data_IF_109697301395
#
_entry.id   IF_109697301395
#
_cell.length_a   1.000
_cell.length_b   1.000
_cell.length_c   1.000
_cell.angle_alpha   90.00
_cell.angle_beta   90.00
_cell.angle_gamma   90.00
#
_symmetry.space_group_name_H-M   'P 1'
#
loop_
_entity.id
_entity.type
_entity.pdbx_description
1 polymer ?
#
# COMPACT_ATOMS: atom_id res chain seq x y z
N UNK A 1 49.17 -25.19 -5.99
CA UNK A 1 48.40 -26.45 -6.95
C UNK A 1 48.50 -27.87 -6.40
N UNK A 2 49.50 -28.81 -6.26
CA UNK A 2 50.05 -30.10 -6.12
C UNK A 2 49.60 -30.54 -4.99
N UNK A 3 49.63 -29.75 -4.12
CA UNK A 3 48.88 -30.48 -2.58
C UNK A 3 47.53 -30.64 -2.55
N UNK A 4 46.90 -28.87 -3.21
CA UNK A 4 45.58 -29.46 -3.07
C UNK A 4 44.58 -30.59 -4.07
N UNK A 5 44.88 -30.84 -5.31
CA UNK A 5 44.88 -31.04 -6.02
C UNK A 5 45.23 -32.62 -5.93
N UNK A 6 46.08 -33.32 -4.71
CA UNK A 6 46.36 -34.63 -4.39
C UNK A 6 45.13 -35.28 -3.32
N UNK A 7 44.43 -33.85 -2.89
CA UNK A 7 43.79 -34.01 -1.49
C UNK A 7 42.65 -34.33 -2.19
N UNK A 8 42.11 -33.08 -3.08
CA UNK A 8 40.84 -33.76 -3.69
C UNK A 8 40.67 -34.90 -4.59
N UNK A 9 41.84 -35.45 -5.26
CA UNK A 9 41.38 -36.49 -6.08
C UNK A 9 41.53 -37.53 -5.55
N UNK A 10 42.79 -37.80 -4.10
CA UNK A 10 42.51 -38.99 -2.79
C UNK A 10 41.49 -38.92 -1.83
N UNK A 11 40.97 -38.17 -1.65
CA UNK A 11 40.16 -38.16 -0.51
C UNK A 11 38.97 -36.81 -1.18
N UNK A 12 38.18 -37.09 -1.63
CA UNK A 12 36.89 -36.39 -1.82
C UNK A 12 36.01 -36.30 -1.13
N UNK A 13 35.30 -37.98 -0.69
CA UNK A 13 34.55 -37.84 0.30
C UNK A 13 34.97 -37.16 2.00
N UNK A 14 36.09 -37.08 2.18
CA UNK A 14 36.52 -36.72 3.27
C UNK A 14 36.16 -35.09 2.96
N UNK A 15 36.91 -34.17 1.84
CA UNK A 15 36.59 -32.66 1.61
C UNK A 15 34.96 -32.31 1.99
N UNK A 16 34.25 -33.49 1.04
CA UNK A 16 32.70 -33.01 1.00
C UNK A 16 32.27 -33.11 2.53
N UNK A 17 32.42 -33.83 3.37
CA UNK A 17 31.82 -34.23 4.79
C UNK A 17 32.79 -32.72 5.56
N UNK A 18 33.93 -32.11 5.38
CA UNK A 18 34.23 -31.20 6.59
C UNK A 18 33.39 -30.03 5.46
N UNK A 19 33.32 -30.17 4.65
CA UNK A 19 32.37 -28.65 3.98
C UNK A 19 31.15 -28.39 4.67
N UNK A 20 30.22 -29.70 3.78
CA UNK A 20 29.10 -29.84 4.91
C UNK A 20 28.84 -29.73 6.60
N UNK A 21 29.65 -30.01 7.12
CA UNK A 21 29.88 -30.24 8.68
C UNK A 21 30.08 -28.85 9.16
N UNK A 22 30.87 -28.05 8.50
CA UNK A 22 31.14 -26.52 8.40
C UNK A 22 29.74 -25.90 8.36
N UNK A 23 29.16 -26.12 6.72
CA UNK A 23 28.04 -25.31 6.61
C UNK A 23 26.72 -25.62 7.48
N UNK A 24 26.94 -27.41 7.83
CA UNK A 24 25.58 -27.37 9.36
C UNK A 24 25.59 -26.70 10.40
N UNK A 25 27.26 -26.77 10.98
CA UNK A 25 27.58 -26.10 11.93
C UNK A 25 27.36 -24.00 11.82
N UNK A 26 27.19 -23.85 10.76
CA UNK A 26 27.60 -22.24 10.37
C UNK A 26 25.67 -22.36 10.32
N UNK A 27 24.60 -22.73 9.89
CA UNK A 27 23.40 -22.76 9.96
C UNK A 27 22.90 -22.97 10.97
N UNK A 28 22.99 -23.66 11.82
CA UNK A 28 22.71 -24.16 13.00
C UNK A 28 23.08 -22.81 14.12
N UNK A 29 24.09 -22.37 14.42
CA UNK A 29 24.42 -21.00 14.82
C UNK A 29 23.54 -19.95 14.43
N UNK A 30 23.48 -19.61 13.13
CA UNK A 30 22.92 -18.81 12.28
C UNK A 30 21.01 -18.51 12.80
N UNK A 31 20.77 -19.37 13.00
CA UNK A 31 19.06 -19.89 13.48
C UNK A 31 18.93 -19.63 14.90
N UNK A 32 19.70 -20.42 15.80
CA UNK A 32 20.14 -20.59 17.06
C UNK A 32 19.91 -19.22 17.85
N UNK A 33 21.16 -18.37 17.21
CA UNK A 33 21.14 -16.76 17.71
C UNK A 33 20.43 -15.87 17.37
N UNK A 34 19.65 -15.71 16.29
CA UNK A 34 18.83 -14.77 15.58
C UNK A 34 16.97 -14.74 15.51
N UNK A 35 16.48 -13.54 15.83
CA UNK A 35 15.09 -13.59 15.65
C UNK A 35 15.15 -13.72 13.89
N UNK A 36 14.10 -14.33 13.15
CA UNK A 36 13.44 -14.08 11.86
C UNK A 36 13.44 -12.72 12.03
N UNK A 37 14.13 -11.65 10.58
CA UNK A 37 13.69 -10.21 10.08
C UNK A 37 12.42 -10.03 9.80
N UNK A 38 11.89 -9.06 10.19
CA UNK A 38 10.70 -8.35 9.70
C UNK A 38 10.99 -7.29 9.14
N UNK A 39 9.92 -8.02 7.80
CA UNK A 39 9.48 -7.44 6.28
C UNK A 39 7.99 -6.75 6.56
N UNK A 40 7.91 -6.26 6.81
CA UNK A 40 6.21 -5.29 7.30
C UNK A 40 6.34 -4.35 6.51
N UNK A 41 7.32 -3.43 6.30
CA UNK A 41 7.14 -2.31 5.51
C UNK A 41 8.17 -3.18 4.24
N UNK A 42 8.05 -3.12 3.11
CA UNK A 42 8.99 -2.93 1.84
C UNK A 42 9.29 -2.03 1.71
N UNK A 43 8.96 -0.75 1.66
CA UNK A 43 10.18 1.11 1.37
C UNK A 43 11.27 1.33 2.80
N UNK A 44 11.02 0.22 3.60
CA UNK A 44 11.63 0.56 4.56
C UNK A 44 13.23 0.54 4.39
N UNK A 45 13.97 1.72 4.36
CA UNK A 45 15.29 1.78 4.14
C UNK A 45 15.91 2.13 2.64
N UNK A 46 14.99 2.88 1.50
CA UNK A 46 15.07 4.03 0.50
C UNK A 46 15.28 4.83 0.60
N UNK A 47 15.45 5.19 2.03
CA UNK A 47 15.95 6.66 2.43
C UNK A 47 17.13 7.36 2.08
N UNK A 48 17.87 8.24 1.31
CA UNK A 48 18.82 8.33 1.46
C UNK A 48 19.51 9.36 2.19
N UNK A 49 19.88 8.53 3.00
CA UNK A 49 20.91 9.26 4.65
C UNK A 49 22.41 9.47 4.11
N UNK A 50 22.52 10.78 5.13
CA UNK A 50 23.77 11.62 4.92
C UNK A 50 23.42 12.44 3.84
N UNK A 51 22.96 12.52 3.11
CA UNK A 51 22.67 13.71 2.33
C UNK A 51 21.85 15.17 2.90
N UNK A 52 22.25 16.06 2.53
CA UNK A 52 21.53 17.35 3.32
C UNK A 52 20.26 17.43 3.62
N UNK A 53 19.33 16.87 2.96
CA UNK A 53 18.18 17.25 2.36
C UNK A 53 17.59 15.78 3.89
N UNK A 54 18.22 15.14 3.59
CA UNK A 54 17.89 13.56 4.95
C UNK A 54 17.91 14.43 6.08
N UNK A 55 19.47 14.95 6.08
CA UNK A 55 19.34 15.33 7.54
C UNK A 55 18.41 16.48 8.02
N UNK A 56 17.92 17.82 7.24
CA UNK A 56 17.02 18.36 7.10
C UNK A 56 15.77 17.39 7.59
N UNK A 57 15.29 16.85 6.83
CA UNK A 57 13.65 16.16 6.97
C UNK A 57 13.84 15.07 8.67
N UNK A 58 15.15 14.41 8.60
CA UNK A 58 15.06 14.11 10.00
C UNK A 58 15.09 15.18 10.83
N UNK A 59 15.93 16.33 11.04
CA UNK A 59 15.77 17.03 11.88
C UNK A 59 14.63 17.99 12.20
N UNK A 60 13.64 17.90 10.82
CA UNK A 60 12.22 18.47 11.29
C UNK A 60 11.10 17.06 11.59
N UNK A 61 11.80 15.56 11.73
CA UNK A 61 10.68 14.38 11.94
C UNK A 61 11.01 14.80 13.46
N UNK A 62 12.13 14.75 13.79
CA UNK A 62 12.67 14.79 15.53
C UNK A 62 11.92 15.87 15.94
N UNK A 63 11.81 17.22 15.69
CA UNK A 63 11.66 18.17 16.08
C UNK A 63 9.97 17.94 16.23
N UNK A 64 8.88 17.59 15.20
CA UNK A 64 7.84 17.36 15.17
C UNK A 64 6.89 16.31 15.97
N UNK A 65 7.82 15.31 16.32
CA UNK A 65 8.15 14.15 17.42
C UNK A 65 8.42 15.07 18.36
N UNK A 66 9.07 15.80 18.78
CA UNK A 66 9.45 16.25 20.12
C UNK A 66 8.81 17.05 20.65
N UNK A 67 7.75 17.80 19.58
CA UNK A 67 6.22 19.01 19.63
C UNK A 67 5.37 18.01 20.35
N UNK A 68 5.25 16.41 20.18
CA UNK A 68 4.14 16.16 20.46
C UNK A 68 3.62 16.10 22.39
N UNK A 69 2.33 15.88 22.38
CA UNK A 69 1.95 15.90 23.80
C UNK A 69 2.61 15.38 24.87
N UNK A 70 3.54 13.83 24.92
CA UNK A 70 4.51 13.82 25.39
C UNK A 70 5.96 14.04 24.96
N UNK A 71 6.14 15.34 24.40
CA UNK A 71 7.53 15.55 24.18
C UNK A 71 7.80 17.08 24.91
N UNK A 72 9.28 16.90 25.09
CA UNK A 72 9.99 17.81 26.00
C UNK A 72 9.46 19.32 25.55
N UNK A 73 8.95 19.58 24.26
CA UNK A 73 8.55 20.88 23.61
C UNK A 73 7.34 21.25 23.91
N UNK A 74 7.00 22.30 23.81
CA UNK A 74 5.62 23.08 23.51
C UNK A 74 5.44 23.74 22.67
N UNK A 75 4.19 23.98 22.11
CA UNK A 75 4.11 24.92 21.35
C UNK A 75 3.76 26.14 22.23
N UNK A 76 2.69 25.94 23.49
CA UNK A 76 2.20 26.81 24.29
C UNK A 76 2.82 26.81 25.58
N UNK A 77 3.51 27.95 25.78
CA UNK A 77 4.32 28.58 27.13
C UNK A 77 3.47 28.10 28.70
N UNK A 78 2.05 28.32 28.13
CA UNK A 78 1.39 28.08 29.22
C UNK A 78 0.78 26.59 30.04
N UNK A 79 1.05 25.60 29.00
CA UNK A 79 1.17 24.02 29.11
C UNK A 79 2.12 23.89 30.61
N UNK A 80 3.35 24.61 30.15
CA UNK A 80 4.13 24.15 31.46
C UNK A 80 3.93 24.63 32.62
N UNK A 81 3.37 25.68 32.90
CA UNK A 81 2.85 26.22 34.17
C UNK A 81 2.23 25.83 34.90
N UNK A 82 1.40 25.10 34.80
CA UNK A 82 0.30 23.97 35.25
C UNK A 82 1.22 22.61 35.84
N UNK A 83 2.18 21.39 34.85
CA UNK A 83 2.84 20.42 34.92
C UNK A 83 4.15 20.72 36.80
N UNK A 84 4.65 22.46 36.40
CA UNK A 84 5.23 22.64 37.65
C UNK A 84 5.13 22.17 38.95
N UNK A 85 4.07 22.29 38.69
CA UNK A 85 3.30 22.76 40.65
C UNK A 85 3.10 21.28 41.03
N UNK A 86 3.22 19.73 40.72
CA UNK A 86 3.45 18.50 41.04
C UNK A 86 4.28 17.65 40.95
N UNK A 87 4.61 17.75 39.61
CA UNK A 87 5.19 15.86 38.92
C UNK A 87 6.63 16.58 39.09
N UNK A 88 7.38 17.64 39.07
CA UNK A 88 8.56 17.63 38.70
C UNK A 88 9.60 17.36 39.67
N UNK A 89 9.03 16.91 41.32
CA UNK A 89 9.54 16.43 42.22
C UNK A 89 9.73 14.89 42.17
N UNK A 90 8.72 14.23 41.79
CA UNK A 90 8.81 12.75 41.32
C UNK A 90 9.59 12.74 40.51
N UNK A 91 9.34 12.65 39.04
CA UNK A 91 10.07 12.48 37.99
C UNK A 91 11.77 12.30 38.46
N UNK A 92 12.09 13.26 39.04
CA UNK A 92 13.78 12.83 39.75
C UNK A 92 13.74 12.13 40.62
N UNK A 93 12.86 11.57 41.22
CA UNK A 93 13.29 10.25 42.55
C UNK A 93 13.24 9.00 42.21
N UNK A 94 12.35 8.96 40.30
CA UNK A 94 12.58 7.51 40.09
C UNK A 94 13.11 7.12 39.22
N UNK A 95 14.16 7.98 38.68
CA UNK A 95 15.50 7.60 38.24
C UNK A 95 16.76 7.46 39.11
N UNK A 96 16.44 6.93 39.95
CA UNK A 96 17.61 6.96 41.12
C UNK A 96 17.29 5.97 41.94
N UNK A 97 16.05 4.86 42.05
CA UNK A 97 15.79 3.75 42.47
C UNK A 97 15.94 2.56 41.47
N UNK A 98 15.12 3.09 40.03
CA UNK A 98 15.09 1.64 39.22
C UNK A 98 16.51 1.65 38.44
N UNK A 99 17.24 1.23 38.93
CA UNK A 99 18.64 0.36 39.09
C UNK A 99 18.98 -0.51 39.67
N UNK A 100 17.44 -1.59 39.79
CA UNK A 100 17.76 -3.35 40.44
C UNK A 100 16.47 -3.68 39.60
N UNK A 101 16.83 -4.40 39.24
CA UNK A 101 15.84 -5.73 38.98
C UNK A 101 14.99 -5.87 37.98
N UNK A 102 14.76 -6.82 36.99
CA UNK A 102 13.66 -7.45 36.25
C UNK A 102 13.29 -7.25 34.83
N UNK A 103 13.89 -8.40 34.40
CA UNK A 103 12.98 -8.99 32.68
C UNK A 103 12.06 -7.99 33.18
N UNK A 104 10.99 -7.46 31.77
CA UNK A 104 9.71 -7.75 30.74
C UNK A 104 10.10 -7.11 29.50
N UNK A 105 9.66 -8.12 28.77
CA UNK A 105 9.29 -7.79 27.27
C UNK A 105 8.30 -6.41 26.76
N UNK A 106 9.01 -5.49 26.53
CA UNK A 106 8.07 -4.75 25.91
C UNK A 106 7.88 -4.66 24.25
N UNK A 107 6.31 -4.90 23.86
CA UNK A 107 5.95 -5.02 23.01
C UNK A 107 6.15 -3.74 21.73
N UNK A 108 7.27 -3.91 20.92
CA UNK A 108 7.58 -3.16 19.83
C UNK A 108 6.38 -2.09 19.21
N UNK A 109 6.16 -0.67 19.52
CA UNK A 109 5.66 0.27 18.72
C UNK A 109 6.12 0.66 17.25
N UNK A 110 5.08 0.37 16.63
CA UNK A 110 5.50 0.20 14.69
C UNK A 110 6.45 1.62 14.55
N UNK A 111 7.41 1.81 14.55
CA UNK A 111 8.13 2.66 14.01
C UNK A 111 8.04 2.62 12.57
N UNK A 112 6.71 3.48 11.92
CA UNK A 112 6.65 3.80 10.35
C UNK A 112 7.85 4.64 10.32
N UNK A 113 8.11 4.51 9.58
CA UNK A 113 9.20 5.39 8.82
C UNK A 113 8.54 6.71 8.00
N UNK A 114 9.39 8.07 8.48
CA UNK A 114 8.71 9.34 8.16
C UNK A 114 8.65 9.82 6.51
N UNK A 115 8.99 9.18 5.88
CA UNK A 115 8.33 9.16 4.49
C UNK A 115 7.14 8.79 4.19
N UNK A 116 6.55 7.03 4.86
CA UNK A 116 4.99 7.12 4.46
C UNK A 116 4.20 7.81 4.90
N UNK A 117 4.77 8.79 6.25
CA UNK A 117 3.94 10.25 6.20
C UNK A 117 3.64 11.45 4.88
N UNK A 118 5.01 11.13 4.51
CA UNK A 118 5.23 12.06 3.01
C UNK A 118 3.87 11.77 2.32
N UNK A 119 4.11 10.65 1.76
CA UNK A 119 3.03 10.44 0.72
C UNK A 119 1.24 10.02 0.73
N UNK A 120 1.37 10.32 2.35
CA UNK A 120 0.32 10.37 3.18
C UNK A 120 -0.13 11.85 3.28
N UNK A 121 0.41 12.95 3.80
CA UNK A 121 0.23 13.95 3.86
C UNK A 121 -0.05 15.12 2.70
N UNK A 122 -0.75 14.40 1.63
CA UNK A 122 -1.04 15.85 0.59
C UNK A 122 -2.31 16.33 1.86
N UNK A 123 -1.93 17.39 2.26
CA UNK A 123 -2.41 18.61 3.12
C UNK A 123 -3.59 18.73 3.24
N UNK A 124 -4.76 18.49 3.89
CA UNK A 124 -6.21 18.80 4.50
C UNK A 124 -6.00 20.37 4.79
N UNK A 125 -6.06 21.22 4.25
CA UNK A 125 -6.52 22.35 4.97
C UNK A 125 -7.21 21.93 5.82
N UNK A 126 -7.79 21.48 7.05
CA UNK A 126 -8.94 21.65 7.99
C UNK A 126 -8.68 23.21 8.56
N UNK A 127 -9.55 23.54 8.52
CA UNK A 127 -10.56 24.68 9.03
C UNK A 127 -10.43 24.88 10.52
N UNK A 128 -9.60 25.59 11.34
CA UNK A 128 -9.66 25.69 12.51
C UNK A 128 -10.86 26.67 12.41
N UNK A 129 -12.10 25.64 13.30
CA UNK A 129 -13.08 26.19 13.90
C UNK A 129 -13.63 24.99 14.55
N UNK A 130 -13.17 24.29 15.64
CA UNK A 130 -14.38 23.57 16.61
C UNK A 130 -13.93 24.30 17.78
N UNK A 131 -14.85 25.41 18.04
CA UNK A 131 -14.53 25.85 19.23
C UNK A 131 -16.22 25.45 20.00
N UNK A 132 -15.90 23.95 21.22
CA UNK A 132 -17.24 23.94 21.87
C UNK A 132 -17.98 25.13 22.34
N UNK A 133 -18.97 25.35 22.63
CA UNK A 133 -19.85 26.63 23.05
C UNK A 133 -21.42 25.19 23.43
N UNK A 134 -21.09 25.01 24.65
CA UNK A 134 -22.59 24.96 25.23
C UNK A 134 -23.81 25.85 24.66
N UNK A 135 -24.38 24.72 24.20
CA UNK A 135 -26.26 25.32 24.10
C UNK A 135 -27.05 25.10 25.26
N UNK A 136 -26.73 26.20 26.47
CA UNK A 136 -28.51 26.41 27.04
C UNK A 136 -29.47 26.81 25.83
N UNK A 137 -30.45 26.16 26.78
CA UNK A 137 -31.79 25.91 26.26
C UNK A 137 -32.62 27.33 25.70
N UNK A 138 -33.29 27.11 24.55
CA UNK A 138 -34.52 28.12 24.11
C UNK A 138 -35.55 27.12 23.84
N UNK A 139 -36.10 27.07 24.59
CA UNK A 139 -37.62 26.52 24.58
C UNK A 139 -38.54 27.83 23.68
N UNK A 140 -38.37 27.65 22.63
CA UNK A 140 -39.53 28.77 21.80
C UNK A 140 -40.56 27.56 21.44
N UNK A 141 -42.18 28.33 22.49
CA UNK A 141 -43.43 27.61 22.49
C UNK A 141 -44.24 27.87 20.75
N UNK A 142 -43.92 26.97 19.82
CA UNK A 142 -44.76 27.61 19.13
C UNK A 142 -46.41 26.73 18.72
N UNK A 143 -47.49 27.53 18.48
CA UNK A 143 -48.58 26.82 18.74
C UNK A 143 -48.56 25.64 17.77
N UNK A 144 -49.01 24.19 18.15
CA UNK A 144 -50.28 23.66 17.49
C UNK A 144 -51.13 24.18 16.95
N UNK A 145 -51.67 23.80 15.43
CA UNK A 145 -53.04 24.41 14.68
C UNK A 145 -52.58 22.58 13.50
N UNK A 146 -53.86 21.64 14.20
CA UNK A 146 -54.27 20.60 13.55
C UNK A 146 -54.81 20.58 12.16
N UNK A 147 -54.19 19.61 11.48
CA UNK A 147 -54.63 18.57 10.24
C UNK A 147 -53.76 18.97 9.01
N UNK A 148 -52.65 18.09 8.61
CA UNK A 148 -52.47 17.54 7.23
C UNK A 148 -50.99 16.46 7.44
N UNK A 149 -51.30 15.28 6.96
CA UNK A 149 -49.97 14.27 6.67
C UNK A 149 -49.84 14.30 5.09
N UNK A 150 -49.12 13.88 4.35
CA UNK A 150 -47.59 13.05 4.51
C UNK A 150 -46.73 14.35 3.91
N UNK A 151 -45.41 15.27 4.89
CA UNK A 151 -44.44 15.30 3.91
C UNK A 151 -42.99 15.34 4.67
N UNK A 152 -43.25 14.78 5.82
CA UNK A 152 -41.62 15.01 6.58
C UNK A 152 -41.05 13.95 6.22
N UNK A 153 -41.44 12.80 5.86
CA UNK A 153 -40.71 11.35 5.73
C UNK A 153 -40.19 11.70 4.14
N UNK A 154 -40.40 11.86 3.47
CA UNK A 154 -40.22 11.92 2.26
C UNK A 154 -38.93 12.97 1.49
N UNK A 155 -39.21 13.49 3.02
CA UNK A 155 -38.01 15.21 2.86
C UNK A 155 -37.13 14.31 3.33
N UNK A 156 -36.91 13.71 4.67
CA UNK A 156 -35.65 12.80 5.40
C UNK A 156 -35.34 12.24 4.20
N UNK A 157 -35.82 11.07 3.92
CA UNK A 157 -34.86 9.69 2.73
C UNK A 157 -34.13 11.12 1.93
N UNK A 158 -34.54 12.16 1.53
CA UNK A 158 -33.77 12.37 0.24
C UNK A 158 -32.36 13.48 0.83
N UNK A 159 -32.75 13.89 1.88
CA UNK A 159 -31.52 14.20 2.64
C UNK A 159 -30.28 13.00 3.21
N UNK A 160 -30.71 11.91 3.37
CA UNK A 160 -30.41 10.42 4.00
C UNK A 160 -29.60 9.75 2.72
N UNK A 161 -30.28 9.89 1.39
CA UNK A 161 -29.73 9.17 0.72
C UNK A 161 -28.66 8.32 0.59
N UNK A 162 -27.17 9.12 0.74
CA UNK A 162 -26.34 8.66 0.83
C UNK A 162 -25.90 8.95 2.39
N UNK A 163 -25.17 8.35 3.00
CA UNK A 163 -24.23 8.24 4.57
C UNK A 163 -23.86 10.38 4.44
N UNK A 164 -22.87 9.74 3.91
CA UNK A 164 -21.68 11.13 3.45
C UNK A 164 -21.33 11.49 1.98
N UNK A 165 -20.50 12.98 2.01
CA UNK A 165 -19.81 13.15 0.85
C UNK A 165 -18.47 12.15 0.56
N UNK A 166 -18.71 11.76 -0.86
CA UNK A 166 -17.31 10.41 -0.87
C UNK A 166 -16.33 11.51 -0.82
N UNK A 167 -15.20 10.71 -0.18
CA UNK A 167 -14.14 11.43 0.73
C UNK A 167 -12.77 9.85 -0.38
N UNK A 168 -11.15 10.25 -0.28
CA UNK A 168 -10.44 9.27 -0.96
C UNK A 168 -9.88 8.12 0.73
N UNK A 169 -10.49 8.13 1.38
CA UNK A 169 -10.53 7.34 2.49
C UNK A 169 -11.55 6.01 2.53
N UNK A 170 -12.43 6.32 1.38
CA UNK A 170 -13.01 4.87 1.38
C UNK A 170 -12.51 4.23 -0.33
N UNK A 171 -12.79 2.76 0.28
CA UNK A 171 -12.65 2.31 -0.51
C UNK A 171 -13.38 2.50 -2.13
N UNK A 172 -12.77 2.44 -2.82
CA UNK A 172 -13.02 2.14 -4.36
C UNK A 172 -12.76 1.15 -5.21
N UNK A 173 -13.57 1.21 -6.46
CA UNK A 173 -13.04 0.29 -7.66
C UNK A 173 -13.33 1.02 -8.97
N UNK A 174 -12.58 0.71 -9.90
CA UNK A 174 -12.62 0.79 -11.37
C UNK A 174 -13.19 -0.23 -12.33
N UNK A 175 -14.08 0.82 -13.04
CA UNK A 175 -14.88 0.09 -14.33
C UNK A 175 -15.11 0.34 -15.32
N UNK A 176 -14.29 -0.69 -16.07
CA UNK A 176 -14.12 -0.57 -17.78
C UNK A 176 -14.95 -0.84 -18.29
N UNK A 177 -15.53 -0.08 -19.33
CA UNK A 177 -16.27 -1.17 -21.07
C UNK A 177 -15.50 -2.03 -21.32
N UNK A 178 -16.19 -3.16 -21.87
CA UNK A 178 -15.44 -4.14 -22.14
C UNK A 178 -15.35 -4.09 -24.08
N UNK A 179 -16.37 -3.21 -24.68
CA UNK A 179 -16.12 -2.33 -25.87
C UNK A 179 -16.11 -1.35 -25.98
N UNK A 180 -14.89 -0.86 -25.06
CA UNK A 180 -14.71 0.86 -25.02
C UNK A 180 -15.68 1.81 -25.79
N UNK A 181 -16.82 0.95 -25.26
CA UNK A 181 -18.43 2.24 -25.39
C UNK A 181 -18.93 3.09 -24.29
N UNK A 182 -19.50 4.21 -24.65
CA UNK A 182 -20.09 4.90 -24.09
C UNK A 182 -21.05 4.24 -22.59
N UNK A 183 -20.53 3.95 -21.30
CA UNK A 183 -21.25 3.76 -20.29
C UNK A 183 -22.15 4.45 -19.51
N UNK A 184 -22.29 5.74 -19.92
CA UNK A 184 -23.77 6.78 -20.17
C UNK A 184 -24.83 6.20 -20.62
N UNK A 185 -25.09 5.27 -20.93
CA UNK A 185 -26.23 4.61 -21.46
C UNK A 185 -26.85 3.97 -20.83
N UNK A 186 -28.58 3.66 -20.42
CA UNK A 186 -29.45 2.52 -19.50
C UNK A 186 -29.02 1.13 -19.27
N UNK A 187 -28.52 1.13 -20.49
CA UNK A 187 -27.71 -0.45 -20.69
C UNK A 187 -26.29 -0.72 -19.74
N UNK A 188 -25.34 0.37 -19.77
CA UNK A 188 -24.06 0.74 -19.06
C UNK A 188 -24.54 0.99 -17.72
N UNK A 189 -25.49 2.19 -17.39
CA UNK A 189 -25.23 2.42 -15.59
C UNK A 189 -26.37 1.55 -15.17
N UNK A 190 -27.34 0.19 -15.65
CA UNK A 190 -27.97 -0.80 -15.22
C UNK A 190 -27.15 -2.11 -15.26
N UNK A 191 -25.66 -1.84 -15.94
CA UNK A 191 -24.55 -2.95 -15.61
C UNK A 191 -23.84 -2.68 -14.34
N UNK A 192 -23.53 -1.16 -14.21
CA UNK A 192 -22.71 -0.50 -13.20
C UNK A 192 -23.41 -0.97 -11.63
N UNK A 193 -24.81 -0.35 -11.85
CA UNK A 193 -25.49 -0.86 -10.72
C UNK A 193 -25.77 -2.42 -10.24
N UNK A 194 -25.85 -3.31 -11.47
CA UNK A 194 -25.51 -4.68 -11.12
C UNK A 194 -24.48 -5.57 -10.61
N UNK A 195 -23.26 -4.59 -10.90
CA UNK A 195 -21.83 -4.99 -10.15
C UNK A 195 -21.85 -4.93 -8.79
N UNK A 196 -22.14 -2.94 -8.48
CA UNK A 196 -22.44 -2.86 -7.48
C UNK A 196 -23.57 -3.20 -6.08
N UNK A 197 -24.69 -3.52 -6.36
CA UNK A 197 -25.37 -4.30 -5.51
C UNK A 197 -25.11 -6.00 -5.36
N UNK A 198 -24.74 -7.23 -6.67
CA UNK A 198 -25.24 -7.92 -6.89
C UNK A 198 -23.59 -9.06 -6.85
N UNK A 199 -22.72 -8.37 -6.58
CA UNK A 199 -21.23 -8.92 -6.59
C UNK A 199 -20.52 -7.92 -5.36
N UNK A 200 -20.62 -6.62 -5.89
CA UNK A 200 -19.58 -6.10 -4.59
C UNK A 200 -20.10 -5.72 -2.98
N UNK A 201 -21.39 -5.71 -3.33
CA UNK A 201 -22.31 -5.44 -1.74
C UNK A 201 -22.85 -7.19 -1.57
N UNK A 202 -22.56 -7.79 -2.05
CA UNK A 202 -23.00 -9.41 -1.62
C UNK A 202 -22.20 -9.86 -0.84
N UNK A 203 -20.68 -10.00 -0.78
CA UNK A 203 -20.23 -10.51 -0.27
C UNK A 203 -20.63 -10.81 1.48
N UNK A 204 -20.34 -11.65 2.09
CA UNK A 204 -20.51 -12.05 3.48
C UNK A 204 -20.14 -10.85 4.45
N UNK A 205 -18.93 -10.61 4.15
CA UNK A 205 -18.06 -9.39 4.76
C UNK A 205 -18.60 -7.77 4.96
N UNK A 206 -19.06 -7.64 3.71
CA UNK A 206 -19.40 -6.43 3.17
C UNK A 206 -20.10 -5.82 4.48
N UNK A 207 -21.17 -6.70 4.89
CA UNK A 207 -22.03 -5.48 6.18
C UNK A 207 -21.49 -5.35 6.97
N UNK A 208 -20.47 -5.98 7.38
CA UNK A 208 -19.69 -5.80 8.79
C UNK A 208 -18.69 -4.80 8.68
N UNK A 209 -18.69 -4.36 7.54
CA UNK A 209 -17.24 -3.33 7.00
C UNK A 209 -17.84 -1.98 6.81
N UNK A 210 -19.26 -2.35 6.14
CA UNK A 210 -19.74 -0.93 5.73
C UNK A 210 -20.40 0.01 6.77
N UNK A 211 -20.55 1.39 6.43
CA UNK A 211 -20.59 2.14 7.28
C UNK A 211 -22.46 2.41 7.14
N UNK A 212 -22.82 2.49 8.78
CA UNK A 212 -24.10 2.31 8.62
C UNK A 212 -24.67 3.47 9.16
N UNK A 213 -26.31 3.80 8.02
CA UNK A 213 -27.19 5.06 8.82
C UNK A 213 -27.55 4.78 10.16
N UNK A 214 -28.52 6.15 10.65
CA UNK A 214 -28.24 6.23 11.97
C UNK A 214 -29.54 5.03 11.69
N UNK A 215 -30.21 3.95 11.42
CA UNK A 215 -31.53 3.18 11.07
C UNK A 215 -30.63 1.81 11.11
N UNK A 216 -29.38 1.33 11.16
CA UNK A 216 -28.76 -0.15 11.25
C UNK A 216 -28.97 -0.21 9.87
N UNK A 217 -29.15 0.40 8.60
CA UNK A 217 -28.97 -0.47 7.09
C UNK A 217 -28.23 0.51 6.84
N UNK A 218 -27.18 -0.51 6.08
CA UNK A 218 -25.74 -0.35 4.98
C UNK A 218 -26.05 0.83 4.04
N UNK A 219 -24.85 2.05 4.67
CA UNK A 219 -25.18 3.17 3.70
C UNK A 219 -24.84 2.42 1.99
N UNK A 220 -25.18 3.47 0.79
CA UNK A 220 -25.24 3.20 -0.53
C UNK A 220 -23.66 3.74 -0.90
N UNK A 221 -23.50 2.93 -1.90
CA UNK A 221 -22.27 3.09 -2.56
C UNK A 221 -22.46 4.45 -3.40
N UNK A 222 -21.41 5.64 -3.85
CA UNK A 222 -21.19 6.65 -4.59
C UNK A 222 -20.53 6.51 -5.71
N UNK A 223 -21.99 5.93 -6.85
CA UNK A 223 -21.56 5.74 -8.09
C UNK A 223 -22.82 6.82 -8.82
N UNK A 224 -21.95 6.10 -10.06
CA UNK A 224 -23.08 7.23 -11.52
C UNK A 224 -24.38 7.05 -11.18
N UNK A 225 -24.97 5.60 -11.34
CA UNK A 225 -25.97 5.55 -11.67
C UNK A 225 -26.56 5.51 -10.00
N UNK A 226 -26.37 6.06 -9.24
CA UNK A 226 -27.08 5.82 -8.05
C UNK A 226 -26.79 7.59 -7.54
N UNK A 227 -26.56 8.90 -8.74
CA UNK A 227 -26.08 9.85 -8.39
C UNK A 227 -27.82 10.37 -9.35
N UNK A 228 -27.61 9.25 -10.53
CA UNK A 228 -28.67 9.72 -11.61
C UNK A 228 -30.21 9.16 -10.82
N UNK A 229 -30.26 8.06 -9.78
CA UNK A 229 -31.27 8.08 -9.16
C UNK A 229 -31.75 8.91 -8.57
N UNK A 230 -30.72 9.78 -7.25
CA UNK A 230 -30.86 10.79 -6.84
C UNK A 230 -31.47 12.06 -7.35
N UNK A 231 -30.78 12.19 -8.79
CA UNK A 231 -31.35 13.32 -9.35
C UNK A 231 -32.87 12.91 -10.57
N UNK A 232 -33.19 12.42 -10.48
CA UNK A 232 -34.37 11.64 -10.28
C UNK A 232 -34.98 11.58 -9.52
N UNK A 233 -35.27 11.52 -8.54
CA UNK A 233 -35.52 10.65 -7.30
C UNK A 233 -36.45 9.33 -7.23
N UNK A 234 -35.66 8.84 -7.71
CA UNK A 234 -35.62 7.28 -8.02
C UNK A 234 -35.27 6.26 -6.38
N UNK A 235 -35.78 5.21 -6.22
CA UNK A 235 -35.43 4.18 -5.17
C UNK A 235 -34.20 3.60 -5.26
N UNK A 236 -34.25 2.88 -6.86
CA UNK A 236 -33.17 2.04 -7.43
C UNK A 236 -32.38 2.59 -8.65
N UNK A 237 -30.77 1.93 -8.69
CA UNK A 237 -30.32 1.93 -9.91
C UNK A 237 -30.60 1.82 -11.21
N UNK A 238 -31.89 0.43 -10.98
CA UNK A 238 -32.56 -0.48 -12.01
C UNK A 238 -33.82 0.03 -12.65
N UNK A 239 -34.17 1.28 -11.67
CA UNK A 239 -35.67 1.28 -11.92
C UNK A 239 -35.12 2.93 -13.21
N UNK A 240 -34.26 3.37 -14.21
CA UNK A 240 -33.67 4.04 -14.56
C UNK A 240 -33.97 3.91 -16.12
N UNK A 241 -34.26 4.52 -16.57
CA UNK A 241 -34.95 4.74 -18.19
C UNK A 241 -34.66 5.91 -19.23
N UNK A 242 -34.39 5.74 -20.27
CA UNK A 242 -33.87 6.44 -21.36
C UNK A 242 -33.86 8.01 -20.86
N UNK A 243 -35.45 8.24 -20.89
CA UNK A 243 -35.34 10.04 -20.13
C UNK A 243 -34.42 10.47 -19.11
N UNK A 244 -34.60 9.34 -18.17
CA UNK A 244 -33.45 9.95 -17.18
C UNK A 244 -32.45 10.23 -17.56
N UNK A 245 -31.41 9.39 -17.84
CA UNK A 245 -29.83 9.49 -18.39
C UNK A 245 -29.74 10.97 -19.23
N UNK A 246 -30.83 11.00 -20.59
CA UNK A 246 -30.80 12.24 -21.18
C UNK A 246 -31.27 13.22 -20.56
N UNK A 247 -32.15 13.10 -19.98
CA UNK A 247 -31.84 14.87 -18.57
C UNK A 247 -30.66 14.85 -18.04
N UNK A 248 -30.23 14.09 -17.10
CA UNK A 248 -28.89 14.41 -16.86
C UNK A 248 -28.15 14.17 -17.57
N UNK A 249 -27.44 13.92 -18.65
CA UNK A 249 -26.87 14.37 -19.63
C UNK A 249 -26.97 15.63 -19.71
N UNK A 250 -28.27 16.12 -20.14
CA UNK A 250 -28.28 17.54 -20.61
C UNK A 250 -27.75 18.60 -19.55
N UNK A 251 -28.02 18.16 -17.91
CA UNK A 251 -27.82 18.88 -16.69
C UNK A 251 -26.31 18.78 -16.71
N UNK A 252 -25.45 17.70 -17.14
CA UNK A 252 -24.06 18.09 -17.28
C UNK A 252 -23.45 18.51 -18.09
N UNK A 253 -24.15 18.46 -19.37
CA UNK A 253 -23.16 19.13 -20.88
C UNK A 253 -24.14 20.79 -20.03
N UNK A 254 -24.74 21.15 -19.46
CA UNK A 254 -25.00 22.36 -19.05
C UNK A 254 -23.83 22.85 -18.04
N UNK A 255 -23.97 22.44 -17.27
CA UNK A 255 -22.83 22.78 -16.17
C UNK A 255 -21.21 22.54 -15.86
N UNK A 256 -21.15 21.68 -17.01
CA UNK A 256 -19.75 21.55 -17.37
C UNK A 256 -18.41 22.62 -17.28
N UNK A 257 -19.12 24.11 -17.90
CA UNK A 257 -18.64 25.09 -18.45
C UNK A 257 -18.41 25.68 -16.95
N UNK A 258 -19.00 25.35 -16.03
CA UNK A 258 -18.63 26.30 -14.37
C UNK A 258 -18.05 25.27 -13.63
N UNK A 259 -17.84 23.66 -14.21
CA UNK A 259 -16.55 22.99 -13.30
C UNK A 259 -15.95 23.23 -14.12
N UNK A 260 -15.09 23.32 -15.40
CA UNK A 260 -13.90 23.59 -15.80
C UNK A 260 -13.52 25.09 -15.80
N UNK A 261 -14.26 26.04 -15.30
CA UNK A 261 -14.16 27.42 -15.33
C UNK A 261 -13.80 27.58 -13.30
N UNK A 262 -13.51 26.66 -12.80
CA UNK A 262 -13.47 27.22 -11.42
C UNK A 262 -14.64 26.91 -10.56
N UNK A 263 -16.01 27.58 -10.60
CA UNK A 263 -17.23 28.34 -10.11
C UNK A 263 -17.79 27.01 -9.36
N UNK A 264 -18.14 25.78 -10.03
CA UNK A 264 -18.59 24.86 -8.99
C UNK A 264 -17.11 23.59 -8.43
N UNK A 265 -17.43 24.40 -6.90
CA UNK A 265 -16.46 23.84 -5.64
C UNK A 265 -17.30 22.41 -5.02
N UNK A 266 -16.65 22.18 -4.02
CA UNK A 266 -17.39 20.94 -3.24
C UNK A 266 -18.16 21.98 -2.19
N UNK A 267 -17.55 23.04 -1.72
CA UNK A 267 -18.09 24.11 -0.73
C UNK A 267 -19.52 24.61 -1.33
N UNK A 268 -20.19 24.66 -2.32
CA UNK A 268 -21.01 25.10 -2.60
C UNK A 268 -22.27 24.34 -2.59
N UNK A 269 -22.87 23.42 -2.09
CA UNK A 269 -23.55 23.31 -0.73
C UNK A 269 -23.59 23.76 0.31
N UNK A 270 -22.52 24.21 1.07
CA UNK A 270 -22.24 24.40 2.33
C UNK A 270 -22.57 25.90 2.27
N UNK A 271 -22.00 26.67 1.62
CA UNK A 271 -21.75 28.27 1.11
C UNK A 271 -22.54 28.19 -0.08
N UNK A 272 -23.83 28.64 -0.91
CA UNK A 272 -24.36 28.98 -1.85
C UNK A 272 -23.69 30.53 -2.41
N UNK A 273 -23.48 31.45 -1.38
CA UNK A 273 -22.89 32.60 -1.97
C UNK A 273 -21.18 32.47 -2.45
N UNK A 274 -20.84 31.43 -2.24
CA UNK A 274 -19.46 30.93 -2.66
C UNK A 274 -19.21 31.02 -4.35
N UNK A 275 -20.58 30.04 -4.58
CA UNK A 275 -21.10 30.37 -6.19
C UNK A 275 -21.26 30.85 -7.02
N UNK A 276 -21.55 31.96 -6.72
CA UNK A 276 -22.41 33.44 -7.49
C UNK A 276 -22.28 32.47 -8.81
N UNK A 277 -22.95 33.12 -9.77
CA UNK A 277 -23.45 32.59 -11.58
C UNK A 277 -23.63 31.42 -11.76
N UNK A 278 -24.08 30.50 -10.89
CA UNK A 278 -23.74 28.82 -11.11
C UNK A 278 -25.62 28.61 -10.82
N UNK A 279 -26.20 27.72 -11.76
CA UNK A 279 -27.35 27.61 -11.84
C UNK A 279 -27.94 26.57 -10.42
N UNK A 280 -28.97 26.69 -9.77
CA UNK A 280 -29.24 25.66 -8.58
C UNK A 280 -29.12 24.45 -8.86
N UNK A 281 -29.58 23.85 -10.23
CA UNK A 281 -29.97 22.57 -10.10
C UNK A 281 -28.39 22.14 -10.55
N UNK A 282 -27.08 22.62 -11.05
CA UNK A 282 -25.84 22.63 -10.78
C UNK A 282 -25.27 22.13 -9.28
N UNK A 283 -26.03 22.50 -7.97
CA UNK A 283 -25.56 22.89 -6.98
C UNK A 283 -26.39 21.36 -6.06
N UNK A 284 -27.41 21.42 -6.53
CA UNK A 284 -28.75 20.43 -6.04
C UNK A 284 -27.54 19.25 -5.73
N UNK A 285 -27.64 19.15 -4.27
CA UNK A 285 -27.06 17.48 -3.59
C UNK A 285 -25.11 17.66 -4.01
N UNK A 286 -24.93 18.20 -4.22
CA UNK A 286 -23.05 18.24 -5.16
C UNK A 286 -23.26 17.24 -6.41
N UNK A 287 -23.86 17.02 -6.89
CA UNK A 287 -24.54 15.38 -7.31
C UNK A 287 -22.99 15.85 -8.85
N UNK A 288 -23.56 16.71 -9.31
CA UNK A 288 -22.83 17.36 -10.94
C UNK A 288 -21.26 17.69 -10.65
N UNK A 289 -20.95 18.20 -9.49
CA UNK A 289 -19.63 18.40 -8.84
C UNK A 289 -18.68 16.51 -8.43
N UNK A 290 -19.30 15.53 -7.82
CA UNK A 290 -19.32 14.63 -6.99
C UNK A 290 -19.09 13.61 -8.72
N UNK A 291 -19.64 13.51 -9.46
CA UNK A 291 -20.05 12.83 -10.91
C UNK A 291 -18.64 12.97 -11.79
N UNK A 292 -18.50 14.58 -11.56
CA UNK A 292 -17.00 15.29 -13.12
C UNK A 292 -16.09 14.67 -12.20
N UNK A 293 -16.08 15.42 -10.80
CA UNK A 293 -14.42 14.98 -10.01
C UNK A 293 -14.40 13.74 -9.76
N UNK A 294 -15.06 12.69 -8.75
CA UNK A 294 -14.69 11.34 -8.31
C UNK A 294 -14.74 10.29 -8.99
N UNK A 295 -16.35 10.17 -9.87
CA UNK A 295 -16.97 9.07 -11.11
C UNK A 295 -16.27 8.74 -12.09
N UNK A 296 -16.44 10.23 -12.90
CA UNK A 296 -16.07 10.24 -14.50
C UNK A 296 -15.21 10.03 -14.06
N UNK A 297 -14.48 9.12 -15.66
CA UNK A 297 -13.04 9.86 -16.18
C UNK A 297 -12.76 10.78 -17.00
N UNK A 298 -11.34 11.42 -16.83
CA UNK A 298 -10.71 12.54 -17.76
C UNK A 298 -11.37 13.14 -18.72
N UNK A 299 -11.65 11.73 -19.73
CA UNK A 299 -12.38 11.83 -21.16
C UNK A 299 -13.87 12.25 -21.23
N UNK A 300 -14.66 12.15 -20.30
CA UNK A 300 -16.10 12.58 -20.33
C UNK A 300 -16.45 13.41 -20.73
N UNK A 301 -16.04 14.99 -20.10
CA UNK A 301 -16.65 15.70 -20.82
C UNK A 301 -15.28 16.79 -21.38
N UNK A 302 -14.55 16.55 -21.88
CA UNK A 302 -13.16 17.21 -22.03
C UNK A 302 -13.90 18.72 -22.87
N UNK A 303 -13.24 19.66 -22.72
CA UNK A 303 -13.48 20.86 -22.99
C UNK A 303 -13.23 21.02 -24.53
N UNK A 304 -13.76 20.29 -25.83
CA UNK A 304 -13.61 20.11 -26.69
C UNK A 304 -15.25 20.44 -27.31
N UNK A 305 -14.91 21.33 -28.05
CA UNK A 305 -16.28 21.70 -29.26
C UNK A 305 -16.53 20.42 -30.50
N UNK A 306 -17.72 19.75 -30.25
CA UNK A 306 -18.60 19.82 -29.52
C UNK A 306 -18.36 19.15 -27.79
N UNK A 307 -19.10 19.33 -27.00
CA UNK A 307 -18.80 18.67 -25.74
C UNK A 307 -20.16 17.33 -25.98
N UNK A 308 -19.33 15.98 -26.14
CA UNK A 308 -20.32 14.78 -26.04
C UNK A 308 -19.84 14.20 -24.48
N UNK A 309 -20.77 13.56 -23.86
CA UNK A 309 -20.51 12.66 -22.93
C UNK A 309 -19.90 11.86 -23.74
N UNK A 310 -18.45 10.96 -22.68
CA UNK A 310 -18.02 9.38 -23.10
C UNK A 310 -17.41 9.12 -22.27
N UNK A 311 -17.75 8.04 -21.69
CA UNK A 311 -17.81 7.16 -20.17
C UNK A 311 -16.76 6.38 -20.44
N UNK A 312 -15.60 5.93 -20.54
CA UNK A 312 -14.86 4.96 -20.86
C UNK A 312 -14.50 3.97 -19.58
N UNK A 313 -14.39 4.80 -18.17
CA UNK A 313 -13.95 4.47 -17.16
C UNK A 313 -15.05 5.14 -16.06
N UNK A 314 -14.81 4.01 -15.09
CA UNK A 314 -15.91 5.06 -13.87
C UNK A 314 -15.43 4.78 -12.44
N UNK A 315 -15.87 5.22 -11.91
CA UNK A 315 -15.34 4.92 -10.48
C UNK A 315 -16.17 4.08 -9.42
N UNK A 316 -16.60 3.73 -8.74
CA UNK A 316 -17.63 3.95 -7.10
C UNK A 316 -16.73 3.31 -6.26
N UNK A 317 -17.39 4.57 -5.21
CA UNK A 317 -16.70 4.56 -4.09
C UNK A 317 -17.85 3.70 -3.06
N UNK A 318 -17.33 2.75 -2.41
CA UNK A 318 -17.97 1.93 -1.41
C UNK A 318 -18.46 2.68 -0.35
N UNK A 319 -19.09 2.48 0.48
CA UNK A 319 -19.30 2.83 2.45
C UNK A 319 -18.31 2.29 2.89
N UNK A 320 -17.15 1.41 2.61
CA UNK A 320 -16.07 0.91 3.83
C UNK A 320 -14.85 1.56 3.68
N UNK A 321 -14.56 1.79 4.81
CA UNK A 321 -12.96 2.33 5.18
C UNK A 321 -11.71 1.78 4.33
N UNK A 322 -10.81 2.33 4.13
CA UNK A 322 -9.52 1.71 3.47
C UNK A 322 -8.77 1.30 4.87
N UNK A 323 -8.78 -0.48 5.30
CA UNK A 323 -8.24 -0.77 6.27
C UNK A 323 -7.90 -2.00 6.14
N UNK A 324 -6.75 -2.35 6.54
CA UNK A 324 -6.31 -3.65 7.23
C UNK A 324 -7.64 -4.97 7.41
N UNK A 325 -8.90 -4.15 8.00
CA UNK A 325 -9.89 -5.45 8.08
C UNK A 325 -11.00 -5.72 6.99
N UNK A 326 -10.26 -5.05 5.33
CA UNK A 326 -11.01 -5.72 4.05
C UNK A 326 -10.24 -6.43 3.68
N UNK A 327 -9.15 -7.61 3.92
CA UNK A 327 -8.36 -8.10 3.56
C UNK A 327 -9.13 -9.72 3.15
N UNK A 328 -10.35 -10.05 4.28
CA UNK A 328 -10.96 -10.91 3.91
C UNK A 328 -12.25 -10.68 2.82
N UNK A 329 -12.58 -9.82 2.88
CA UNK A 329 -13.13 -8.91 1.59
C UNK A 329 -12.79 -8.95 0.82
N UNK A 330 -11.46 -8.34 0.37
CA UNK A 330 -10.82 -8.45 -0.76
C UNK A 330 -10.68 -9.96 -1.30
N UNK A 331 -9.71 -10.97 -0.58
CA UNK A 331 -10.04 -12.13 -0.67
C UNK A 331 -11.57 -13.07 -1.23
N UNK A 332 -12.23 -12.99 -1.02
CA UNK A 332 -14.08 -13.12 -0.82
C UNK A 332 -13.59 -12.57 -2.86
N UNK A 333 -14.10 -11.29 -2.70
CA UNK A 333 -13.88 -10.57 -4.23
C UNK A 333 -13.14 -11.03 -5.51
N UNK A 334 -11.55 -11.51 -5.24
CA UNK A 334 -10.57 -12.24 -5.52
C UNK A 334 -11.05 -13.83 -6.34
N UNK A 335 -11.60 -14.40 -5.49
CA UNK A 335 -12.21 -15.32 -6.10
C UNK A 335 -13.70 -15.38 -6.63
N UNK A 336 -14.54 -13.98 -6.78
CA UNK A 336 -15.57 -13.66 -7.92
C UNK A 336 -15.11 -13.55 -8.90
N UNK A 337 -16.04 -13.86 -10.25
CA UNK A 337 -16.22 -13.00 -11.58
C UNK A 337 -16.58 -11.81 -11.71
N UNK A 338 -15.88 -10.74 -11.27
CA UNK A 338 -16.47 -9.19 -10.65
C UNK A 338 -16.38 -8.46 -12.59
N UNK A 339 -16.86 -9.18 -13.43
CA UNK A 339 -17.77 -8.87 -15.02
C UNK A 339 -18.79 -9.25 -15.42
N UNK A 340 -19.20 -8.58 -16.23
CA UNK A 340 -20.61 -8.88 -16.82
C UNK A 340 -20.92 -8.57 -18.14
N UNK A 341 -21.78 -8.57 -18.95
CA UNK A 341 -21.82 -8.41 -20.40
C UNK A 341 -21.37 -7.19 -20.99
N UNK A 342 -21.27 -6.19 -20.46
CA UNK A 342 -20.69 -4.93 -20.83
C UNK A 342 -20.05 -3.99 -20.26
N UNK A 343 -19.34 -4.68 -18.71
CA UNK A 343 -18.51 -4.23 -17.72
C UNK A 343 -17.91 -4.81 -17.30
N UNK A 344 -16.32 -4.69 -16.56
CA UNK A 344 -15.57 -5.46 -16.09
C UNK A 344 -14.84 -4.29 -14.48
N UNK A 345 -14.50 -4.84 -13.87
CA UNK A 345 -13.95 -4.31 -12.77
C UNK A 345 -12.20 -4.43 -12.85
N UNK A 346 -11.70 -3.51 -12.80
CA UNK A 346 -10.55 -3.56 -13.97
C UNK A 346 -9.22 -3.32 -12.47
N UNK A 347 -9.88 -2.46 -11.73
CA UNK A 347 -8.82 -1.91 -10.69
C UNK A 347 -9.36 -1.78 -9.31
N UNK A 348 -9.00 -2.14 -8.32
CA UNK A 348 -9.70 -1.84 -7.15
C UNK A 348 -8.67 -1.23 -5.89
N UNK A 349 -8.67 -0.23 -4.80
CA UNK A 349 -8.16 0.34 -3.87
C UNK A 349 -8.89 0.52 -2.55
N UNK A 350 -8.53 -0.59 -1.86
CA UNK A 350 -9.10 -0.76 -0.54
C UNK A 350 -8.18 -0.78 0.63
N UNK A 351 -6.57 -0.08 0.55
CA UNK A 351 -5.23 0.33 1.46
C UNK A 351 -4.93 -1.02 2.04
N UNK A 352 -4.48 -2.06 1.06
CA UNK A 352 -4.33 -3.55 1.21
C UNK A 352 -2.85 -3.63 0.70
N UNK A 353 -2.66 -2.66 -0.53
CA UNK A 353 -0.88 -2.54 -0.78
C UNK A 353 -0.07 -3.44 -0.26
N UNK A 354 -0.26 -2.75 1.11
CA UNK A 354 1.46 -3.72 1.94
C UNK A 354 1.06 -4.88 2.00
N UNK A 355 0.15 -4.92 2.64
CA UNK A 355 -0.35 -6.11 3.26
C UNK A 355 -0.15 -7.32 2.27
N UNK A 356 -1.04 -7.34 1.23
CA UNK A 356 -0.70 -8.17 0.04
C UNK A 356 0.51 -8.45 -0.42
N UNK A 357 1.31 -7.35 -0.13
CA UNK A 357 2.33 -7.12 -1.07
C UNK A 357 3.60 -8.34 -0.49
N UNK A 358 3.32 -8.08 1.33
CA UNK A 358 3.62 -9.11 2.21
C UNK A 358 3.27 -10.25 1.83
N UNK A 359 2.35 -11.14 1.55
CA UNK A 359 1.42 -12.08 1.81
C UNK A 359 1.91 -12.62 0.49
N UNK A 360 2.05 -12.06 -0.67
CA UNK A 360 2.69 -12.76 -1.83
C UNK A 360 4.43 -12.86 -1.93
N UNK A 361 5.23 -11.75 -1.52
CA UNK A 361 6.50 -11.92 -0.99
C UNK A 361 6.77 -13.19 -0.15
N UNK A 362 5.97 -13.41 0.67
CA UNK A 362 6.41 -14.79 1.76
C UNK A 362 5.65 -15.92 0.72
N UNK A 363 4.95 -16.24 0.19
CA UNK A 363 4.45 -17.36 -0.52
C UNK A 363 5.00 -17.09 -1.60
N UNK A 364 6.20 -16.83 -2.52
CA UNK A 364 7.14 -16.50 -3.33
C UNK A 364 8.41 -17.14 -2.84
N UNK A 365 8.20 -16.34 -1.35
CA UNK A 365 9.82 -16.82 -0.60
C UNK A 365 9.90 -18.52 -0.22
N UNK A 366 8.58 -19.34 -0.26
CA UNK A 366 8.80 -20.48 -0.11
C UNK A 366 9.27 -21.14 -1.17
N UNK A 367 8.94 -21.12 -2.58
CA UNK A 367 9.93 -21.33 -3.40
C UNK A 367 11.29 -20.94 -3.47
N UNK A 368 11.55 -19.42 -2.87
CA UNK A 368 13.06 -19.30 -3.42
C UNK A 368 13.15 -19.88 -2.08
N UNK A 369 12.78 -20.23 -0.82
CA UNK A 369 13.29 -20.82 0.49
C UNK A 369 13.73 -22.83 0.12
N UNK A 370 12.65 -23.44 -0.09
CA UNK A 370 13.07 -24.43 -1.00
C UNK A 370 14.51 -24.91 -2.22
N UNK A 371 14.56 -23.59 -2.74
CA UNK A 371 16.03 -23.50 -3.42
C UNK A 371 17.06 -23.04 -2.67
N UNK A 372 16.43 -22.69 -1.45
CA UNK A 372 17.65 -21.49 -0.96
C UNK A 372 18.08 -22.12 0.54
N UNK A 373 17.37 -23.61 0.85
CA UNK A 373 17.37 -24.91 1.58
C UNK A 373 18.94 -25.13 1.46
N UNK A 374 18.40 -25.55 -0.35
CA UNK A 374 20.15 -26.36 -0.46
C UNK A 374 21.18 -25.13 -0.91
N UNK A 375 21.05 -24.20 -0.53
CA UNK A 375 22.34 -23.15 -0.90
C UNK A 375 22.68 -22.51 0.48
N UNK A 376 21.98 -22.21 1.56
CA UNK A 376 21.62 -21.58 3.19
C UNK A 376 22.58 -22.49 3.89
N UNK A 377 22.79 -23.85 3.63
CA UNK A 377 23.86 -24.69 4.26
C UNK A 377 25.58 -24.35 3.67
N UNK A 378 25.50 -23.64 2.36
CA UNK A 378 27.05 -23.33 1.70
C UNK A 378 27.10 -21.75 2.55
N UNK A 379 26.07 -21.15 3.07
CA UNK A 379 26.22 -19.39 2.71
C UNK A 379 26.27 -19.15 4.35
N UNK A 380 26.18 -19.84 5.55
CA UNK A 380 26.49 -19.48 6.71
C UNK A 380 27.52 -18.76 7.14
N UNK A 381 28.27 -17.84 6.75
CA UNK A 381 29.69 -16.98 7.21
C UNK A 381 29.57 -15.67 6.83
N UNK A 382 28.53 -15.17 5.94
CA UNK A 382 28.38 -13.89 5.39
C UNK A 382 27.28 -13.39 6.19
N UNK A 383 25.90 -14.30 6.53
CA UNK A 383 25.46 -13.60 7.64
C UNK A 383 25.37 -13.57 9.36
N UNK A 384 26.56 -13.99 9.86
CA UNK A 384 26.92 -13.81 10.88
C UNK A 384 28.13 -12.11 11.20
N UNK A 385 28.30 -11.65 9.92
CA UNK A 385 29.18 -11.05 9.57
C UNK A 385 28.76 -9.72 9.67
N UNK A 386 27.43 -9.66 8.82
CA UNK A 386 26.42 -9.03 8.64
C UNK A 386 24.85 -8.81 9.20
N UNK A 387 24.69 -9.78 10.10
CA UNK A 387 23.66 -9.27 11.47
C UNK A 387 24.11 -8.36 12.77
N UNK A 388 25.27 -8.75 12.61
CA UNK A 388 26.01 -8.23 14.24
C UNK A 388 26.44 -6.75 13.87
N UNK A 389 26.12 -6.01 12.77
CA UNK A 389 26.15 -4.15 12.52
C UNK A 389 24.78 -3.99 12.39
N UNK A 390 23.91 -4.70 11.80
CA UNK A 390 22.91 -4.28 10.60
C UNK A 390 21.64 -4.47 11.39
N UNK A 391 21.08 -4.13 12.42
CA UNK A 391 19.05 -4.25 12.59
C UNK A 391 18.66 -4.30 11.38
N UNK A 392 18.77 -4.03 10.54
CA UNK A 392 18.14 -4.02 9.35
C UNK A 392 18.32 -5.13 7.86
N UNK A 393 17.07 -5.57 7.75
CA UNK A 393 17.02 -6.85 6.37
C UNK A 393 16.28 -6.24 5.42
N UNK A 394 16.89 -5.22 4.74
CA UNK A 394 15.56 -4.66 3.40
C UNK A 394 15.59 -6.25 2.06
N UNK A 395 13.83 -6.35 1.83
CA UNK A 395 13.34 -7.46 0.73
C UNK A 395 14.00 -8.00 -0.48
N UNK A 396 14.95 -6.70 -0.84
CA UNK A 396 16.13 -6.80 -1.80
C UNK A 396 16.83 -8.34 -1.85
N UNK A 397 17.25 -8.34 -0.23
CA UNK A 397 18.43 -9.48 -0.21
C UNK A 397 17.72 -10.82 -0.55
N UNK A 398 16.53 -11.32 -0.68
CA UNK A 398 15.66 -11.67 -1.12
C UNK A 398 16.33 -12.36 -2.98
N UNK A 399 16.29 -11.23 -3.32
CA UNK A 399 16.90 -11.42 -4.66
C UNK A 399 18.35 -11.80 -4.99
N UNK A 400 19.20 -11.65 -4.02
CA UNK A 400 20.50 -12.61 -3.58
C UNK A 400 20.51 -13.84 -4.25
N UNK A 401 19.82 -14.36 -3.49
CA UNK A 401 19.22 -15.95 -3.62
C UNK A 401 19.30 -16.28 -5.17
N UNK A 402 18.59 -15.55 -5.95
CA UNK A 402 18.39 -16.06 -7.07
C UNK A 402 19.04 -15.59 -8.18
N UNK A 403 19.67 -14.70 -7.86
CA UNK A 403 21.33 -14.27 -8.61
C UNK A 403 22.81 -15.26 -8.17
N UNK A 404 22.00 -15.39 -7.21
CA UNK A 404 23.87 -16.43 -6.67
C UNK A 404 23.46 -18.38 -7.28
N UNK A 405 22.13 -18.35 -7.78
CA UNK A 405 22.02 -20.01 -8.30
C UNK A 405 22.69 -19.68 -9.77
N UNK A 406 22.16 -18.64 -10.29
CA UNK A 406 22.77 -17.97 -11.80
C UNK A 406 24.02 -17.95 -12.06
N UNK A 407 24.51 -16.93 -11.21
CA UNK A 407 26.21 -17.18 -10.80
C UNK A 407 27.18 -18.22 -10.99
N UNK A 408 26.26 -19.21 -9.88
CA UNK A 408 26.68 -20.24 -9.37
C UNK A 408 27.06 -21.20 -10.50
N UNK A 409 26.17 -21.58 -10.84
CA UNK A 409 25.78 -22.51 -12.43
C UNK A 409 26.43 -22.05 -13.94
N UNK A 410 26.63 -20.99 -13.78
CA UNK A 410 27.71 -20.96 -14.96
C UNK A 410 29.64 -20.93 -14.61
N UNK A 411 29.84 -20.70 -13.26
CA UNK A 411 31.16 -21.86 -12.90
C UNK A 411 31.26 -22.92 -12.56
N UNK A 412 30.21 -23.96 -12.40
CA UNK A 412 29.76 -25.12 -12.57
C UNK A 412 30.04 -25.40 -13.95
N UNK A 413 29.13 -25.00 -15.24
CA UNK A 413 29.40 -25.22 -16.53
C UNK A 413 30.64 -25.37 -17.09
N UNK A 414 31.41 -24.22 -16.89
CA UNK A 414 32.87 -23.67 -17.25
C UNK A 414 33.57 -24.70 -16.66
N UNK A 415 33.87 -25.32 -15.53
CA UNK A 415 34.72 -26.30 -14.99
C UNK A 415 34.21 -27.65 -15.67
N UNK A 416 32.81 -28.19 -16.08
CA UNK A 416 32.44 -29.22 -16.55
C UNK A 416 33.09 -29.14 -17.86
N UNK A 417 33.01 -28.25 -18.92
CA UNK A 417 33.38 -28.05 -19.88
C UNK A 417 34.96 -28.18 -20.23
N UNK A 418 35.74 -27.64 -19.15
CA UNK A 418 37.12 -27.94 -19.15
C UNK A 418 37.59 -29.27 -18.73
N UNK A 419 36.98 -29.82 -17.71
CA UNK A 419 37.20 -30.95 -17.13
C UNK A 419 37.06 -32.01 -18.43
N UNK A 420 35.75 -32.00 -19.82
CA UNK A 420 35.86 -32.83 -20.54
C UNK A 420 36.68 -32.75 -21.46
N UNK A 421 37.21 -31.60 -21.81
CA UNK A 421 37.90 -31.44 -22.74
C UNK A 421 39.25 -31.90 -22.21
N UNK A 422 39.65 -31.94 -21.16
CA UNK A 422 40.68 -32.52 -20.50
C UNK A 422 41.05 -34.07 -20.29
N UNK A 423 40.19 -34.09 -20.26
CA UNK A 423 39.82 -35.79 -20.05
C UNK A 423 39.95 -36.30 -21.37
N UNK A 424 39.55 -35.79 -22.70
CA UNK A 424 39.26 -36.16 -24.24
C UNK A 424 40.86 -35.97 -24.91
N UNK A 425 41.60 -34.88 -24.74
CA UNK A 425 43.14 -35.29 -24.43
C UNK A 425 43.54 -36.61 -23.76
N UNK A 426 44.29 -37.18 -24.91
CA UNK A 426 45.23 -39.10 -24.44
C UNK A 426 45.88 -38.27 -23.38
N UNK A 427 46.25 -38.38 -22.17
CA UNK A 427 46.75 -38.12 -21.29
C UNK A 427 46.65 -39.49 -20.39
N UNK A 428 47.71 -39.87 -20.70
CA UNK A 428 48.25 -41.40 -19.28
C UNK A 428 48.45 -40.96 -18.02
N UNK A 429 47.92 -39.99 -17.53
CA UNK A 429 48.01 -39.35 -16.39
C UNK A 429 46.95 -39.69 -15.65
N UNK A 430 47.91 -39.42 -14.09
CA UNK A 430 46.88 -40.31 -13.04
C UNK A 430 46.07 -38.50 -12.49
N UNK A 431 45.13 -39.12 -11.69
CA UNK A 431 43.67 -38.36 -11.56
C UNK A 431 44.29 -36.88 -10.92
N UNK A 432 45.06 -37.00 -10.27
CA UNK A 432 45.78 -35.75 -9.86
C UNK A 432 46.30 -35.10 -10.55
N UNK A 433 46.65 -35.22 -12.10
CA UNK A 433 47.22 -34.56 -12.57
C UNK A 433 46.00 -33.83 -13.74
N UNK A 434 45.17 -34.86 -14.19
CA UNK A 434 43.97 -34.08 -14.53
C UNK A 434 43.29 -32.68 -13.68
N UNK A 435 43.10 -33.08 -12.03
CA UNK A 435 42.37 -32.15 -11.34
C UNK A 435 43.18 -30.98 -11.64
N UNK A 436 44.53 -31.25 -11.72
CA UNK A 436 45.69 -30.24 -11.39
C UNK A 436 45.40 -29.41 -12.47
N UNK A 437 45.74 -29.85 -14.44
CA UNK A 437 45.63 -29.14 -15.53
C UNK A 437 44.19 -28.65 -15.41
N UNK A 438 43.51 -29.22 -15.25
CA UNK A 438 41.66 -28.40 -15.15
C UNK A 438 41.65 -27.22 -14.35
N UNK A 439 42.03 -27.72 -12.98
CA UNK A 439 42.08 -26.52 -11.95
C UNK A 439 43.14 -25.17 -12.57
N UNK A 440 44.19 -25.72 -13.40
CA UNK A 440 44.90 -24.73 -13.61
C UNK A 440 44.72 -23.53 -14.87
N UNK A 441 43.31 -24.26 -15.67
CA UNK A 441 42.46 -23.34 -16.81
C UNK A 441 41.48 -22.54 -16.29
N UNK A 442 41.02 -23.61 -15.20
CA UNK A 442 39.42 -22.83 -15.13
C UNK A 442 39.09 -22.36 -14.00
N UNK A 443 40.72 -21.54 -13.04
CA UNK A 443 40.41 -21.04 -11.80
C UNK A 443 40.54 -19.54 -12.17
N UNK A 444 41.40 -19.25 -13.46
CA UNK A 444 42.20 -17.83 -13.50
C UNK A 444 40.24 -17.55 -14.86
N UNK A 445 39.28 -18.43 -14.71
CA UNK A 445 38.28 -17.46 -15.78
C UNK A 445 37.27 -17.62 -14.58
N UNK A 446 37.20 -18.74 -13.46
CA UNK A 446 36.35 -18.54 -12.33
C UNK A 446 36.33 -17.51 -11.40
N UNK A 447 37.74 -17.06 -11.39
CA UNK A 447 38.25 -15.99 -10.37
C UNK A 447 37.93 -14.71 -10.80
N UNK A 448 37.97 -14.63 -12.05
CA UNK A 448 37.64 -13.03 -13.04
C UNK A 448 36.37 -12.89 -13.16
N UNK A 449 35.25 -13.62 -13.14
CA UNK A 449 33.86 -13.76 -13.23
C UNK A 449 33.50 -13.53 -11.99
N UNK A 450 34.12 -14.17 -10.87
CA UNK A 450 33.73 -14.15 -9.07
C UNK A 450 33.86 -12.82 -8.81
N UNK A 451 35.11 -12.13 -9.19
CA UNK A 451 35.86 -11.02 -8.59
C UNK A 451 35.10 -9.64 -8.85
N UNK A 452 34.69 -9.92 -10.66
CA UNK A 452 34.18 -8.84 -11.30
C UNK A 452 32.63 -8.55 -10.43
N UNK A 453 31.51 -9.73 -10.17
CA UNK A 453 30.88 -9.46 -9.99
C UNK A 453 30.89 -8.95 -8.57
N UNK A 454 31.69 -9.39 -7.39
CA UNK A 454 31.73 -8.80 -6.32
C UNK A 454 31.89 -7.42 -6.39
N UNK A 455 32.95 -6.92 -7.39
CA UNK A 455 33.31 -6.00 -7.29
C UNK A 455 32.23 -4.51 -7.92
N UNK A 456 31.11 -5.13 -8.43
CA UNK A 456 30.18 -4.81 -9.01
C UNK A 456 29.00 -4.45 -7.72
N UNK A 457 29.19 -5.74 -6.99
CA UNK A 457 27.85 -5.28 -5.39
C UNK A 457 28.50 -4.47 -4.86
N UNK A 458 30.17 -4.50 -4.27
CA UNK A 458 30.88 -3.88 -3.18
C UNK A 458 30.80 -2.13 -3.65
N UNK A 459 30.45 -2.43 -5.35
CA UNK A 459 30.52 -0.94 -5.47
C UNK A 459 28.87 -0.04 -4.99
N UNK A 460 28.19 -0.98 -4.96
CA UNK A 460 26.43 -0.69 -4.31
C UNK A 460 26.78 0.57 -2.80
N UNK A 461 28.05 -0.13 -2.01
CA UNK A 461 28.04 0.07 -0.70
C UNK A 461 28.17 1.99 -0.38
N UNK A 462 28.93 2.47 -1.79
CA UNK A 462 29.15 3.96 -1.97
C UNK A 462 27.58 4.54 -1.61
N UNK A 463 26.69 3.63 -1.88
CA UNK A 463 25.05 4.34 -2.29
C UNK A 463 24.83 5.40 -0.76
N UNK A 464 24.15 5.97 -0.92
CA UNK A 464 23.47 6.91 -0.06
C UNK A 464 21.93 5.96 0.41
N UNK A 465 21.92 5.45 -0.13
CA UNK A 465 20.56 4.61 0.14
C UNK A 465 20.52 3.41 1.06
N UNK A 466 20.01 2.98 2.11
CA UNK A 466 21.05 2.13 3.22
C UNK A 466 20.20 0.15 2.32
N UNK A 467 18.96 0.81 1.89
CA UNK A 467 18.71 -1.01 1.11
C UNK A 467 19.77 -1.02 0.34
N UNK A 468 20.06 -0.29 -0.44
CA UNK A 468 21.21 -0.51 -1.83
C UNK A 468 22.54 -0.89 -1.31
N UNK A 469 22.54 -0.57 0.04
CA UNK A 469 24.08 -1.17 1.09
C UNK A 469 24.04 -1.81 1.63
N UNK A 470 23.02 -2.45 1.95
CA UNK A 470 22.96 -3.88 2.59
C UNK A 470 22.46 -4.59 1.65
N UNK A 471 22.24 -4.54 0.52
CA UNK A 471 22.48 -5.03 -0.45
C UNK A 471 23.54 -5.36 -1.48
#
# INVERSE_FOLDING_TARGET
>A
MQWYARQVANNPCSVILLVLIAAVCCGIICFSLNEFPDIKDPLLGFEPRGTILSDRSTAWVNLLKSTRWNGPLTFYPGSIVTDITNDSLEAAQWQKEGKKSGNDSEKGDETVGPWLELETEERSYGSLHDSAEESEGRIVFERTSHGLKPGKILIVERKNFFCNNPTRLYSHVVIQSLSDSNLFTVDGLKAICDIDENKLRKSEYFDDLCEQTNWGTCCRSWSIPNYVALLRNLSSCHDIKQSDVDAVSQLLVSCAQYYHGMKLSHDCAMDPALCRGVPRPCIEYDAVYNILHYLADIHFLEPKSPLVPNLTYTTVFLPTAQSLAALEYYKDLDNMQLYNEVVEVTGMEMGLKYKLFVDCLLHDTVYVAMAGVLIFFWDGLFHVYTYISHSFFPFINLLTIVIIIGIGADDACIYCKIWTCAKSEKNNGTLVKLVRDTLHHACLSMFITSVTTAVAFFGSVISNITAVRCF
#
